data_IF_862332868582
#
_entry.id   IF_862332868582
#
_cell.length_a   1.000
_cell.length_b   1.000
_cell.length_c   1.000
_cell.angle_alpha   90.00
_cell.angle_beta   90.00
_cell.angle_gamma   90.00
#
_symmetry.space_group_name_H-M   'P 1'
#
loop_
_entity.id
_entity.type
_entity.pdbx_description
1 polymer ?
#
# COMPACT_ATOMS: atom_id res chain seq x y z
N UNK A 1 -5.27 -36.26 -11.70
CA UNK A 1 -5.17 -35.57 -11.55
C UNK A 1 -5.24 -34.15 -11.40
N UNK A 2 -5.26 -34.41 -11.74
CA UNK A 2 -4.84 -33.40 -11.71
C UNK A 2 -5.15 -32.59 -11.40
N UNK A 3 -4.73 -32.35 -11.06
CA UNK A 3 -4.61 -31.91 -10.19
C UNK A 3 -3.95 -31.06 -11.05
N UNK A 4 -3.91 -30.51 -11.20
CA UNK A 4 -3.13 -29.51 -11.24
C UNK A 4 -3.76 -28.61 -11.41
N UNK A 5 -4.22 -28.37 -11.70
CA UNK A 5 -4.40 -27.32 -11.75
C UNK A 5 -4.72 -26.56 -10.78
N UNK A 6 -4.37 -26.87 -10.61
CA UNK A 6 -3.74 -26.14 -9.63
C UNK A 6 -3.70 -25.42 -9.34
N UNK A 7 -3.29 -24.19 -7.83
CA UNK A 7 -3.25 -23.45 -7.88
C UNK A 7 -3.04 -22.28 -8.85
N UNK A 8 -2.80 -22.60 -9.99
CA UNK A 8 -2.67 -21.68 -11.10
C UNK A 8 -3.33 -20.58 -11.30
N UNK A 9 -4.86 -20.90 -10.55
CA UNK A 9 -6.11 -19.72 -10.75
C UNK A 9 -5.73 -18.36 -9.40
N UNK A 10 -4.98 -19.07 -8.37
CA UNK A 10 -4.61 -17.61 -7.24
C UNK A 10 -3.91 -16.97 -7.55
N UNK A 11 -4.52 -15.63 -7.68
CA UNK A 11 -3.97 -14.37 -7.69
C UNK A 11 -2.71 -14.60 -6.70
N UNK A 12 -2.03 -13.51 -7.38
CA UNK A 12 -0.59 -13.29 -6.98
C UNK A 12 -0.52 -11.85 -7.09
N UNK A 13 0.44 -11.26 -6.06
CA UNK A 13 1.20 -9.84 -6.37
C UNK A 13 1.81 -9.99 -7.58
N UNK A 14 2.05 -8.62 -8.40
CA UNK A 14 2.84 -8.93 -9.46
C UNK A 14 3.69 -7.78 -9.61
N UNK A 15 4.95 -7.81 -9.65
CA UNK A 15 5.82 -6.37 -9.81
C UNK A 15 5.55 -5.54 -11.03
N UNK A 16 4.74 -4.20 -11.16
CA UNK A 16 4.55 -3.70 -12.26
C UNK A 16 5.67 -3.12 -13.07
N UNK A 17 6.85 -2.54 -12.05
CA UNK A 17 8.32 -2.23 -12.94
C UNK A 17 8.92 -3.81 -13.49
N UNK A 18 8.91 -3.96 -14.39
CA UNK A 18 9.44 -4.77 -15.14
C UNK A 18 11.31 -4.78 -14.94
N UNK A 19 11.98 -5.66 -14.49
CA UNK A 19 13.52 -6.00 -14.44
C UNK A 19 14.10 -5.85 -15.81
N UNK A 20 15.50 -5.60 -15.93
CA UNK A 20 15.90 -4.95 -17.14
C UNK A 20 15.77 -6.73 -18.11
N UNK A 21 15.70 -7.56 -17.70
CA UNK A 21 15.48 -8.72 -19.02
C UNK A 21 14.26 -8.94 -19.10
N UNK A 22 13.79 -7.77 -18.62
CA UNK A 22 11.83 -8.09 -19.22
C UNK A 22 11.17 -9.15 -18.51
N UNK A 23 11.68 -9.91 -17.65
CA UNK A 23 10.88 -10.96 -16.88
C UNK A 23 9.57 -10.37 -15.78
N UNK A 24 8.74 -10.91 -15.82
CA UNK A 24 7.64 -10.86 -14.62
C UNK A 24 7.77 -11.19 -13.17
N UNK A 25 8.05 -10.64 -12.38
CA UNK A 25 7.93 -10.75 -11.15
C UNK A 25 6.65 -10.73 -10.19
N UNK A 26 6.44 -12.23 -10.15
CA UNK A 26 4.98 -12.71 -9.53
C UNK A 26 5.47 -13.47 -8.12
N UNK A 27 4.91 -12.66 -7.06
CA UNK A 27 4.89 -13.50 -5.73
C UNK A 27 5.90 -12.63 -4.69
N UNK A 28 5.16 -12.58 -3.55
CA UNK A 28 5.84 -11.71 -2.41
C UNK A 28 7.68 -11.80 -2.29
N UNK A 29 7.57 -13.64 -2.30
CA UNK A 29 9.06 -14.16 -2.12
C UNK A 29 9.74 -13.51 -3.47
N UNK A 30 9.34 -13.65 -4.36
CA UNK A 30 10.06 -13.20 -6.13
C UNK A 30 10.05 -11.81 -5.31
N UNK A 31 9.41 -10.90 -5.12
CA UNK A 31 8.94 -9.26 -5.10
C UNK A 31 9.82 -9.11 -3.78
N UNK A 32 10.07 -9.42 -2.76
CA UNK A 32 11.01 -9.62 -1.54
C UNK A 32 12.56 -9.18 -1.97
N UNK A 33 12.65 -10.59 -2.77
CA UNK A 33 14.51 -10.60 -3.02
C UNK A 33 14.57 -9.41 -4.01
N UNK A 34 13.81 -9.07 -5.21
CA UNK A 34 14.35 -8.05 -6.02
C UNK A 34 14.30 -7.03 -5.07
N UNK A 35 13.57 -6.55 -4.00
CA UNK A 35 13.37 -5.34 -3.10
C UNK A 35 15.17 -5.07 -2.68
N UNK A 36 15.26 -6.43 -2.09
CA UNK A 36 16.58 -6.67 -1.31
C UNK A 36 17.86 -6.27 -2.15
N UNK A 37 18.11 -6.62 -3.41
CA UNK A 37 18.60 -6.57 -4.30
C UNK A 37 18.86 -5.09 -4.25
N UNK A 38 18.16 -3.93 -4.55
CA UNK A 38 18.19 -2.48 -4.58
C UNK A 38 19.39 -2.00 -3.90
N UNK A 39 20.51 -1.89 -4.16
CA UNK A 39 21.29 -1.17 -3.40
C UNK A 39 21.64 -0.14 -4.29
N UNK A 40 22.15 1.22 -3.57
CA UNK A 40 22.92 2.03 -4.50
C UNK A 40 23.49 1.90 -5.64
N UNK A 41 24.16 0.77 -5.62
CA UNK A 41 24.55 0.46 -7.11
C UNK A 41 23.99 -0.61 -8.01
N UNK A 42 23.14 -0.51 -7.73
CA UNK A 42 22.07 -1.72 -8.25
C UNK A 42 20.68 -1.35 -8.74
N UNK A 43 20.12 -0.18 -8.50
CA UNK A 43 19.40 0.15 -8.51
C UNK A 43 18.84 0.15 -10.05
N UNK A 44 19.49 0.23 -11.19
CA UNK A 44 19.22 0.36 -12.27
C UNK A 44 18.70 -1.26 -12.78
N UNK A 45 18.79 -2.34 -11.98
CA UNK A 45 18.49 -3.98 -12.22
C UNK A 45 16.79 -3.67 -12.50
N UNK A 46 15.95 -2.71 -11.81
CA UNK A 46 14.94 -2.85 -12.93
C UNK A 46 14.45 -2.07 -13.42
N UNK A 47 13.86 -1.58 -14.14
CA UNK A 47 13.84 -0.90 -15.17
C UNK A 47 12.00 0.03 -14.52
N UNK A 48 12.02 1.09 -15.22
CA UNK A 48 10.84 2.00 -14.55
C UNK A 48 10.78 1.94 -13.05
N UNK A 49 11.83 1.67 -12.56
CA UNK A 49 11.70 1.99 -11.14
C UNK A 49 12.20 3.74 -10.63
N UNK A 50 12.04 4.49 -11.35
CA UNK A 50 12.30 5.59 -11.85
C UNK A 50 12.51 6.36 -10.47
N UNK A 51 13.41 6.77 -9.73
CA UNK A 51 14.18 7.11 -8.82
C UNK A 51 13.79 6.43 -7.48
N UNK A 52 13.41 5.41 -7.63
CA UNK A 52 13.14 4.56 -6.79
C UNK A 52 12.22 4.13 -5.76
N UNK A 53 10.85 4.22 -6.50
CA UNK A 53 10.11 3.47 -5.92
C UNK A 53 9.43 2.47 -6.52
N UNK A 54 8.78 0.96 -6.64
CA UNK A 54 8.49 0.36 -6.81
C UNK A 54 7.24 -0.29 -6.88
N UNK A 55 6.54 -0.91 -7.96
CA UNK A 55 5.25 -0.84 -7.51
C UNK A 55 4.81 -2.35 -7.64
N UNK A 56 4.01 -2.52 -7.26
CA UNK A 56 2.96 -4.06 -6.80
C UNK A 56 1.73 -3.95 -7.36
N UNK A 57 1.22 -4.61 -7.71
CA UNK A 57 -0.43 -4.98 -8.01
C UNK A 57 -0.50 -6.07 -7.48
N UNK A 58 -1.35 -5.70 -6.14
CA UNK A 58 -1.77 -6.99 -5.62
C UNK A 58 -3.25 -6.76 -5.37
N UNK A 59 -3.87 -6.60 -6.36
CA UNK A 59 -5.83 -6.41 -6.36
C UNK A 59 -6.36 -7.06 -6.41
N UNK A 60 -5.89 -8.44 -6.98
CA UNK A 60 -6.36 -9.77 -6.90
C UNK A 60 -5.92 -10.69 -5.63
N UNK A 61 -5.20 -10.18 -4.78
CA UNK A 61 -4.66 -10.92 -3.50
C UNK A 61 -5.04 -10.28 -2.24
N UNK A 62 -4.96 -11.05 -1.27
CA UNK A 62 -5.21 -10.30 0.12
C UNK A 62 -3.93 -9.66 0.40
N UNK A 63 -5.10 -8.26 1.16
CA UNK A 63 -4.20 -7.18 1.42
C UNK A 63 -3.47 -7.50 2.19
N UNK A 64 -2.54 -8.31 2.91
CA UNK A 64 -1.43 -8.85 3.67
C UNK A 64 -0.11 -8.51 3.16
N UNK A 65 0.44 -7.84 3.25
CA UNK A 65 1.56 -7.41 3.21
C UNK A 65 2.99 -8.11 3.79
N UNK A 66 3.56 -9.08 3.95
CA UNK A 66 4.61 -10.11 4.72
C UNK A 66 5.48 -9.18 5.64
N UNK A 67 5.96 -9.68 6.77
CA UNK A 67 7.17 -8.62 7.52
C UNK A 67 8.22 -8.85 6.85
N UNK A 68 8.82 -9.55 5.88
CA UNK A 68 9.92 -9.88 4.94
C UNK A 68 10.14 -8.61 3.72
N UNK A 69 8.68 -8.35 3.55
CA UNK A 69 8.72 -7.86 2.30
C UNK A 69 8.98 -6.00 2.96
N UNK A 70 8.29 -5.99 4.08
CA UNK A 70 8.53 -4.82 4.67
C UNK A 70 9.85 -4.10 5.27
N UNK A 71 10.44 -5.92 6.32
CA UNK A 71 11.80 -5.62 6.44
C UNK A 71 12.97 -5.07 5.32
N UNK A 72 12.48 -5.46 4.06
CA UNK A 72 13.56 -5.20 2.63
C UNK A 72 13.30 -4.21 2.45
N UNK A 73 12.18 -3.72 1.91
CA UNK A 73 11.62 -1.97 1.83
C UNK A 73 12.19 -1.06 2.79
N UNK A 74 12.58 -1.02 3.66
CA UNK A 74 13.59 -0.28 4.99
C UNK A 74 14.84 -0.29 4.83
N UNK A 75 14.98 -1.46 4.88
CA UNK A 75 16.86 -1.60 4.11
C UNK A 75 17.33 -1.63 3.25
N UNK A 76 16.38 -1.08 2.02
CA UNK A 76 16.92 -1.18 0.66
C UNK A 76 17.27 0.51 0.23
N UNK A 77 17.74 0.41 -0.66
CA UNK A 77 18.20 1.84 -1.30
C UNK A 77 17.35 2.41 -1.90
N UNK A 78 16.01 2.04 -1.87
CA UNK A 78 15.09 2.61 -2.85
C UNK A 78 14.00 3.23 -1.72
N UNK A 79 13.71 4.44 -2.79
CA UNK A 79 12.66 5.36 -1.70
C UNK A 79 11.46 4.73 -0.88
N UNK A 80 11.02 3.77 -1.42
CA UNK A 80 9.61 2.81 -1.09
C UNK A 80 9.08 2.30 -2.02
N UNK A 81 8.21 1.22 -1.72
CA UNK A 81 7.24 0.48 -2.67
C UNK A 81 5.54 0.84 -2.57
N UNK A 82 5.60 0.92 -3.29
CA UNK A 82 3.68 1.67 -4.06
C UNK A 82 3.17 0.20 -4.14
N UNK A 83 2.24 -0.07 -3.06
CA UNK A 83 1.06 -1.64 -3.45
C UNK A 83 -0.19 -0.78 -3.16
N UNK A 84 -0.82 -1.71 -4.65
CA UNK A 84 -1.92 -1.07 -5.26
C UNK A 84 -3.19 -2.61 -4.93
N UNK A 85 -3.80 -2.52 -4.22
CA UNK A 85 -4.58 -3.47 -3.16
C UNK A 85 -5.92 -3.30 -3.48
N UNK A 86 -6.43 -2.48 -4.96
CA UNK A 86 -7.65 -2.72 -5.22
C UNK A 86 -8.49 -1.65 -5.07
N UNK A 87 -9.85 -1.66 -5.36
CA UNK A 87 -10.44 -0.70 -5.01
C UNK A 87 -10.12 0.77 -5.48
N UNK A 88 -8.88 0.95 -6.69
CA UNK A 88 -8.58 2.14 -6.62
C UNK A 88 -7.60 2.64 -5.30
N UNK A 89 -7.45 1.38 -4.38
CA UNK A 89 -6.64 1.77 -2.65
C UNK A 89 -5.62 1.26 -3.30
N UNK A 90 -4.41 1.83 -2.28
CA UNK A 90 -2.98 1.85 -2.22
C UNK A 90 -2.41 2.03 -1.16
N UNK A 91 -1.00 1.27 -0.76
CA UNK A 91 -0.43 1.92 0.11
C UNK A 91 1.05 2.10 -0.65
N UNK A 92 1.73 3.28 0.03
CA UNK A 92 3.22 3.34 -0.15
C UNK A 92 3.90 3.56 1.11
N UNK A 93 4.90 2.39 1.32
CA UNK A 93 5.91 1.81 2.42
C UNK A 93 7.34 3.23 1.73
N UNK A 94 7.60 4.28 2.69
CA UNK A 94 8.89 4.73 2.82
C UNK A 94 9.60 4.18 3.31
N UNK A 95 11.19 3.73 2.58
CA UNK A 95 12.25 2.70 3.01
C UNK A 95 13.06 3.45 4.39
N UNK A 96 12.63 4.92 4.39
CA UNK A 96 13.34 5.66 5.63
C UNK A 96 12.37 6.11 6.60
N UNK A 97 11.27 5.35 6.50
CA UNK A 97 10.19 5.37 7.56
C UNK A 97 10.80 3.77 8.10
N UNK A 98 10.65 4.17 9.79
CA UNK A 98 10.99 2.89 11.06
C UNK A 98 9.94 1.84 11.01
N UNK A 99 9.57 0.97 10.30
CA UNK A 99 8.33 -0.09 10.85
C UNK A 99 8.66 -0.53 12.39
N UNK A 100 8.15 -0.39 13.34
CA UNK A 100 8.52 -1.04 14.35
C UNK A 100 8.25 -2.69 14.26
N UNK A 101 9.33 -3.21 14.85
CA UNK A 101 9.34 -4.46 14.44
C UNK A 101 9.06 -5.47 13.22
N UNK A 102 9.29 -4.89 12.02
CA UNK A 102 8.82 -5.49 10.78
C UNK A 102 7.88 -6.57 10.80
N UNK A 103 6.39 -6.03 11.40
CA UNK A 103 5.22 -6.81 11.37
C UNK A 103 4.65 -6.55 9.82
N UNK A 104 3.94 -8.48 9.75
CA UNK A 104 3.22 -8.36 8.48
C UNK A 104 1.88 -7.19 8.87
N UNK A 105 1.78 -6.71 7.84
CA UNK A 105 0.74 -5.35 7.70
C UNK A 105 -0.39 -5.75 7.06
N UNK A 106 -1.67 -5.39 7.87
CA UNK A 106 -2.95 -5.95 7.05
C UNK A 106 -3.79 -5.08 6.46
N UNK A 107 -3.92 -4.54 5.61
CA UNK A 107 -4.77 -3.59 4.75
C UNK A 107 -6.37 -3.87 4.48
N UNK A 108 -6.92 -5.40 4.97
CA UNK A 108 -8.06 -5.35 4.70
C UNK A 108 -9.52 -4.63 5.26
N UNK A 109 -10.19 -4.22 4.93
CA UNK A 109 -10.91 -2.91 5.18
C UNK A 109 -12.82 -2.99 4.72
N UNK A 110 -13.17 -2.37 5.39
CA UNK A 110 -14.83 -2.49 4.90
C UNK A 110 -14.87 -0.76 4.56
N UNK A 111 -15.71 -0.61 3.48
CA UNK A 111 -15.69 1.00 2.97
C UNK A 111 -17.66 1.41 3.41
N UNK A 112 -17.72 2.65 3.80
CA UNK A 112 -19.21 3.06 4.07
C UNK A 112 -19.01 3.89 2.96
N UNK A 113 -19.93 4.62 2.02
CA UNK A 113 -19.64 5.65 1.60
C UNK A 113 -21.02 6.36 1.71
N UNK A 114 -20.86 7.73 1.87
CA UNK A 114 -22.66 8.53 1.97
C UNK A 114 -21.83 9.24 0.43
N UNK A 115 -23.18 10.38 0.91
CA UNK A 115 -23.01 11.64 -0.34
C UNK A 115 -21.90 12.78 0.09
N UNK A 116 -21.29 12.54 1.83
CA UNK A 116 -20.29 13.72 2.17
C UNK A 116 -19.47 12.99 3.17
N UNK A 117 -19.27 11.84 2.97
CA UNK A 117 -17.88 10.77 3.78
C UNK A 117 -18.34 9.61 2.98
N UNK A 118 -16.91 8.98 3.48
CA UNK A 118 -16.39 7.68 3.27
C UNK A 118 -15.65 7.43 4.15
N UNK A 119 -16.21 6.13 4.89
CA UNK A 119 -15.51 5.51 6.32
C UNK A 119 -14.93 4.38 6.17
N UNK A 120 -13.58 4.30 6.47
CA UNK A 120 -12.53 3.00 5.92
C UNK A 120 -12.38 2.62 7.18
N UNK A 121 -13.04 1.17 7.23
CA UNK A 121 -13.09 0.67 8.55
C UNK A 121 -11.81 -0.85 8.52
N UNK A 122 -10.92 -0.29 8.91
CA UNK A 122 -9.65 -1.31 8.95
C UNK A 122 -9.88 -2.68 9.99
N UNK A 123 -10.51 -4.11 9.31
CA UNK A 123 -10.52 -5.31 10.24
C UNK A 123 -9.71 -5.06 10.88
N UNK A 124 -8.37 -5.15 10.68
CA UNK A 124 -7.32 -5.81 12.09
C UNK A 124 -6.19 -4.32 12.25
N UNK A 125 -6.83 -3.93 13.60
CA UNK A 125 -6.24 -2.74 14.36
C UNK A 125 -5.13 -2.49 14.49
N UNK A 126 -3.90 -2.52 13.99
CA UNK A 126 -2.25 -2.65 14.29
C UNK A 126 -1.56 -1.61 13.90
N UNK A 127 -0.62 -0.95 14.99
CA UNK A 127 0.16 0.16 14.73
C UNK A 127 1.16 -0.32 13.84
N UNK A 128 1.17 0.71 12.53
CA UNK A 128 2.47 0.13 12.02
C UNK A 128 4.14 0.73 11.97
N UNK A 129 3.89 1.35 13.05
CA UNK A 129 5.30 1.80 14.04
C UNK A 129 6.03 3.30 12.98
N UNK A 130 5.37 3.72 12.22
CA UNK A 130 5.41 4.84 11.82
C UNK A 130 4.66 5.16 10.54
N UNK A 131 4.68 6.31 9.66
CA UNK A 131 3.91 7.07 8.50
C UNK A 131 3.82 5.94 7.45
N UNK A 132 2.66 4.92 6.98
CA UNK A 132 2.26 4.78 6.12
C UNK A 132 1.28 5.61 5.03
N UNK A 133 1.92 5.79 3.62
CA UNK A 133 0.26 6.91 2.90
C UNK A 133 -0.10 5.62 2.39
N UNK A 134 -1.48 5.83 2.75
CA UNK A 134 -3.03 5.42 2.02
C UNK A 134 -3.34 6.50 0.90
N UNK A 135 -3.87 5.53 0.18
CA UNK A 135 -3.79 6.25 -1.00
C UNK A 135 -5.27 5.65 -1.41
N UNK A 136 -6.41 6.87 -1.87
CA UNK A 136 -7.81 6.02 -2.01
C UNK A 136 -8.67 7.18 -2.62
N UNK A 137 -9.91 7.17 -3.27
CA UNK A 137 -10.75 8.25 -4.20
C UNK A 137 -11.40 8.47 -3.10
N UNK A 138 -12.26 9.32 -3.79
CA UNK A 138 -13.75 10.09 -3.12
C UNK A 138 -14.30 10.19 -4.17
N UNK A 139 -15.57 11.02 -4.32
CA UNK A 139 -16.23 11.22 -4.85
C UNK A 139 -16.66 12.85 -5.29
N UNK A 140 -15.83 13.39 -4.72
CA UNK A 140 -15.49 14.94 -4.72
C UNK A 140 -14.15 15.36 -5.78
N UNK A 141 -13.58 16.49 -6.86
CA UNK A 141 -12.99 16.41 -7.39
C UNK A 141 -12.23 17.66 -6.93
N UNK A 142 -11.06 17.87 -7.10
CA UNK A 142 -10.52 19.29 -6.48
C UNK A 142 -11.32 20.08 -5.57
N UNK A 143 -11.25 19.40 -4.61
CA UNK A 143 -12.20 19.90 -3.23
C UNK A 143 -11.67 18.99 -1.92
N UNK A 144 -11.57 19.87 -0.67
CA UNK A 144 -11.35 19.55 0.76
C UNK A 144 -11.40 18.34 0.87
N UNK A 145 -10.79 17.35 1.54
CA UNK A 145 -11.19 16.60 2.02
C UNK A 145 -10.52 16.59 3.90
N UNK A 146 -11.60 16.20 4.70
CA UNK A 146 -10.79 16.10 6.25
C UNK A 146 -10.90 14.65 6.04
N UNK A 147 -9.61 14.08 7.25
CA UNK A 147 -9.47 12.80 7.48
C UNK A 147 -9.51 12.86 9.11
N UNK A 148 -10.21 12.14 9.29
CA UNK A 148 -10.35 11.85 10.98
C UNK A 148 -10.38 10.32 11.51
N UNK A 149 -9.59 10.15 12.72
CA UNK A 149 -9.38 8.68 13.12
C UNK A 149 -10.31 8.69 14.14
N UNK A 150 -11.54 7.40 14.22
CA UNK A 150 -12.18 7.50 15.11
C UNK A 150 -11.95 5.89 15.38
N UNK A 151 -11.57 6.41 17.44
CA UNK A 151 -12.10 5.05 18.65
C UNK A 151 -12.92 5.28 19.46
N UNK A 152 -12.34 4.88 20.37
CA UNK A 152 -13.60 4.57 21.55
C UNK A 152 -13.90 5.80 22.29
N UNK A 153 -12.96 6.80 21.82
CA UNK A 153 -13.14 8.33 22.59
C UNK A 153 -13.51 9.90 21.85
N UNK A 154 -13.70 8.99 20.34
CA UNK A 154 -14.65 10.25 19.50
C UNK A 154 -13.17 10.27 18.14
N UNK A 155 -13.50 11.42 17.52
CA UNK A 155 -12.77 11.46 16.42
C UNK A 155 -11.91 12.67 17.09
N UNK A 156 -10.46 12.07 15.80
CA UNK A 156 -9.38 12.89 16.11
C UNK A 156 -8.94 13.44 14.71
N UNK A 157 -9.21 14.51 14.24
CA UNK A 157 -8.43 15.20 13.10
C UNK A 157 -6.39 14.78 12.66
N UNK A 158 -6.93 14.14 11.82
CA UNK A 158 -5.64 13.44 11.08
C UNK A 158 -4.98 14.44 9.99
N UNK A 159 -5.28 14.99 9.01
CA UNK A 159 -5.18 16.03 8.13
C UNK A 159 -6.51 16.70 7.20
N UNK A 160 -6.14 17.52 6.70
CA UNK A 160 -7.06 17.90 5.47
C UNK A 160 -5.95 18.30 4.56
N UNK A 161 -6.80 18.12 3.41
CA UNK A 161 -5.92 17.52 2.20
C UNK A 161 -6.79 17.54 1.18
N UNK A 162 -6.57 17.58 -0.37
CA UNK A 162 -7.38 18.15 -1.66
C UNK A 162 -7.01 16.88 -2.32
N UNK A 163 -8.64 16.47 -2.69
CA UNK A 163 -8.80 15.78 -4.11
C UNK A 163 -8.50 16.23 -5.30
N UNK A 164 -7.46 15.06 -6.12
CA UNK A 164 -7.20 15.82 -7.37
C UNK A 164 -8.66 15.86 -8.44
N UNK A 165 -8.58 15.97 -9.90
CA UNK A 165 -9.20 16.00 -10.42
C UNK A 165 -9.84 14.54 -10.38
N UNK A 166 -9.18 13.43 -10.45
CA UNK A 166 -9.91 12.12 -10.38
C UNK A 166 -10.12 11.92 -9.04
N UNK A 167 -10.63 12.61 -8.33
CA UNK A 167 -11.20 11.92 -6.54
C UNK A 167 -10.13 11.61 -6.04
N UNK A 168 -8.82 11.33 -6.10
CA UNK A 168 -7.94 10.81 -5.44
C UNK A 168 -7.59 11.94 -4.39
N UNK A 169 -7.16 11.13 -3.56
CA UNK A 169 -6.45 11.52 -2.11
C UNK A 169 -5.44 10.52 -1.66
N UNK A 170 -4.76 10.71 -0.83
CA UNK A 170 -3.28 10.46 0.31
C UNK A 170 -3.22 11.40 1.84
N UNK A 171 -3.26 10.36 2.06
CA UNK A 171 -2.86 11.11 3.77
C UNK A 171 -1.74 9.94 4.60
N UNK A 172 -0.81 10.12 5.57
CA UNK A 172 -0.35 9.39 6.15
C UNK A 172 -0.84 8.69 7.55
N UNK A 173 -0.89 7.68 7.50
CA UNK A 173 -1.48 6.59 8.61
C UNK A 173 -0.25 6.05 9.52
N UNK A 174 -0.30 6.53 10.71
CA UNK A 174 0.54 5.22 11.87
C UNK A 174 -0.17 4.17 12.35
N UNK A 175 -1.48 3.59 12.04
CA UNK A 175 -1.87 2.29 12.34
C UNK A 175 -2.96 2.44 11.29
N UNK A 176 -3.53 0.79 11.39
CA UNK A 176 -4.81 0.63 11.07
C UNK A 176 -5.93 0.66 11.83
N UNK A 177 -7.04 1.31 11.20
CA UNK A 177 -7.75 2.11 12.26
C UNK A 177 -8.82 2.21 11.75
N UNK A 178 -10.14 3.00 11.99
CA UNK A 178 -11.79 3.53 11.63
C UNK A 178 -11.12 5.03 11.08
N UNK A 179 -11.16 5.12 9.54
CA UNK A 179 -10.87 6.38 9.22
C UNK A 179 -11.96 7.17 8.70
N UNK A 180 -12.31 8.02 8.65
CA UNK A 180 -13.46 9.11 8.49
C UNK A 180 -13.09 10.05 7.51
N UNK A 181 -13.30 10.25 6.25
CA UNK A 181 -13.01 11.29 4.72
C UNK A 181 -14.37 11.85 4.78
N UNK A 182 -14.45 13.25 5.18
CA UNK A 182 -15.37 14.26 4.64
C UNK A 182 -15.25 15.28 3.58
N UNK A 183 -16.11 15.02 3.00
CA UNK A 183 -15.91 15.98 1.91
C UNK A 183 -17.47 17.14 1.35
#
# INVERSE_FOLDING_TARGET
>A
SDSSDSGSSAPEPVLTTTNIAGEQITGWDAITKVISTQTKDKQQNVSGANQDLLHVDASGFDKTIPAATVKAVSTSALRGLHVFIGNSDAVTFLAKSKLSGYKETHFEHKDTVTEHSRTIDFTNKQALGTNVVFHTTVPVKNGEVTVYKVDANGRTRIVKTVSNAGGQVCFPITETATYVLEY
#
